data_IF_023417780611
#
_entry.id   IF_023417780611
#
_cell.length_a   1.000
_cell.length_b   1.000
_cell.length_c   1.000
_cell.angle_alpha   90.00
_cell.angle_beta   90.00
_cell.angle_gamma   90.00
#
_symmetry.space_group_name_H-M   'P 1'
#
loop_
_entity.id
_entity.type
_entity.pdbx_description
1 polymer ?
#
# COMPACT_ATOMS: atom_id res chain seq x y z
N UNK A 1 2.31 13.12 -3.14
CA UNK A 1 0.62 12.79 -2.77
C UNK A 1 0.55 11.87 -1.26
N UNK A 2 0.45 10.62 -0.82
CA UNK A 2 1.11 10.12 -0.17
C UNK A 2 2.32 10.12 0.66
N UNK A 3 3.25 10.41 -0.04
CA UNK A 3 4.60 10.89 0.60
C UNK A 3 4.68 12.17 1.02
N UNK A 4 3.65 12.78 0.78
CA UNK A 4 3.46 14.31 1.71
C UNK A 4 3.00 14.34 2.83
N UNK A 5 1.81 13.19 3.10
CA UNK A 5 1.71 13.41 4.50
C UNK A 5 2.67 13.01 5.05
N UNK A 6 2.49 14.09 6.48
CA UNK A 6 3.48 14.75 7.14
C UNK A 6 3.69 12.87 8.03
N UNK A 7 4.97 12.85 8.44
CA UNK A 7 5.40 11.47 9.44
C UNK A 7 5.37 9.97 8.69
N UNK A 8 5.28 10.12 7.30
CA UNK A 8 5.49 8.80 6.46
C UNK A 8 6.92 8.35 6.81
N UNK A 9 6.71 7.05 7.33
CA UNK A 9 8.43 6.48 7.35
C UNK A 9 8.82 5.71 6.56
N UNK A 10 7.46 4.21 6.76
CA UNK A 10 7.31 3.08 6.35
C UNK A 10 6.16 2.91 5.20
N UNK A 11 6.57 2.36 4.41
CA UNK A 11 5.09 1.52 3.35
C UNK A 11 5.10 0.38 3.83
N UNK A 12 4.03 0.00 4.03
CA UNK A 12 4.01 -1.73 3.90
C UNK A 12 2.95 -1.92 3.04
N UNK A 13 3.03 -2.77 2.21
CA UNK A 13 2.50 -3.27 1.38
C UNK A 13 1.12 -4.51 1.80
N UNK A 14 -0.31 -4.47 1.76
CA UNK A 14 -0.59 -6.34 2.05
C UNK A 14 -0.77 -6.90 0.80
N UNK A 15 0.09 -8.03 0.44
CA UNK A 15 -0.09 -8.63 -0.57
C UNK A 15 -1.04 -9.44 -0.41
N UNK A 16 -1.67 -9.38 -1.87
CA UNK A 16 -3.25 -10.36 -1.82
C UNK A 16 -4.05 -9.75 -2.06
N UNK A 17 -5.44 -10.21 -1.95
CA UNK A 17 -6.29 -9.48 -1.51
C UNK A 17 -7.56 -9.27 -0.64
N UNK A 18 -7.83 -7.99 -0.15
CA UNK A 18 -8.69 -7.79 1.11
C UNK A 18 -9.78 -7.08 0.72
N UNK A 19 -10.74 -7.14 1.47
CA UNK A 19 -12.22 -6.70 0.91
C UNK A 19 -12.37 -5.32 1.55
N UNK A 20 -11.87 -4.56 0.37
CA UNK A 20 -12.20 -3.01 0.40
C UNK A 20 -13.25 -2.04 0.81
N UNK A 21 -14.17 -2.80 1.41
CA UNK A 21 -15.18 -2.16 1.79
C UNK A 21 -14.85 -2.34 3.37
N UNK A 22 -14.30 -2.91 3.97
CA UNK A 22 -13.78 -2.58 5.76
C UNK A 22 -12.96 -1.19 5.86
N UNK A 23 -13.94 -0.65 7.25
CA UNK A 23 -13.34 0.39 7.13
C UNK A 23 -12.07 0.56 8.09
N UNK A 24 -11.71 1.48 8.95
CA UNK A 24 -10.60 1.93 9.89
C UNK A 24 -10.41 0.50 11.08
N UNK A 25 -11.78 -0.05 11.47
CA UNK A 25 -11.34 -1.43 12.48
C UNK A 25 -11.26 -2.59 11.94
N UNK A 26 -11.55 -2.70 10.86
CA UNK A 26 -11.76 -4.00 10.09
C UNK A 26 -9.87 -3.99 9.15
N UNK A 27 -9.88 -2.91 8.76
CA UNK A 27 -8.49 -2.74 8.13
C UNK A 27 -7.56 -3.14 9.15
N UNK A 28 -7.73 -2.77 10.55
CA UNK A 28 -6.64 -2.37 11.55
C UNK A 28 -6.50 -4.30 11.84
N UNK A 29 -7.66 -4.53 11.91
CA UNK A 29 -7.93 -6.23 12.78
C UNK A 29 -7.03 -6.89 11.43
N UNK A 30 -7.39 -6.95 10.28
CA UNK A 30 -6.53 -7.49 9.53
C UNK A 30 -5.24 -7.36 9.18
N UNK A 31 -4.93 -5.98 9.72
CA UNK A 31 -3.38 -5.51 9.77
C UNK A 31 -2.58 -6.78 10.37
N UNK A 32 -3.34 -6.84 11.78
CA UNK A 32 -2.79 -8.08 12.97
C UNK A 32 -2.69 -9.51 12.32
N UNK A 33 -4.40 -9.69 12.37
CA UNK A 33 -4.38 -10.90 12.12
C UNK A 33 -4.58 -11.72 10.75
N UNK A 34 -4.20 -11.33 9.97
CA UNK A 34 -3.75 -11.54 8.21
C UNK A 34 -2.17 -11.51 8.10
N UNK A 35 -2.11 -10.34 8.43
CA UNK A 35 -0.76 -9.96 8.08
C UNK A 35 0.83 -9.93 9.33
N UNK A 36 0.07 -10.34 10.69
CA UNK A 36 0.93 -10.33 11.60
C UNK A 36 1.41 -9.23 11.97
N UNK A 37 1.40 -7.65 11.62
CA UNK A 37 1.96 -6.73 11.96
C UNK A 37 1.57 -5.95 12.81
N UNK A 38 1.53 -5.01 13.35
CA UNK A 38 1.26 -3.64 14.44
C UNK A 38 0.67 -2.76 13.96
N UNK A 39 -0.67 -2.35 14.46
CA UNK A 39 -1.21 -1.63 13.27
C UNK A 39 -1.17 -0.01 14.18
N UNK A 40 -0.78 0.20 15.21
CA UNK A 40 -0.37 1.23 15.87
C UNK A 40 1.08 2.02 16.18
N UNK A 41 1.84 1.68 14.97
CA UNK A 41 2.85 2.10 14.85
C UNK A 41 3.10 3.25 13.60
N UNK A 42 3.63 4.47 14.64
CA UNK A 42 3.68 5.79 14.16
C UNK A 42 4.79 5.50 12.73
N UNK A 43 3.82 6.42 11.66
CA UNK A 43 4.29 6.67 10.62
C UNK A 43 4.66 5.53 9.40
N UNK A 44 3.91 4.40 10.52
CA UNK A 44 3.33 2.76 9.36
C UNK A 44 2.42 3.47 8.15
N UNK A 45 2.46 3.41 7.14
CA UNK A 45 1.61 3.67 6.02
C UNK A 45 1.09 2.26 5.56
N UNK A 46 0.29 1.39 5.96
CA UNK A 46 -0.29 0.27 5.41
C UNK A 46 -1.12 0.40 4.17
N UNK A 47 -0.91 -0.18 3.33
CA UNK A 47 -1.66 -0.17 1.84
C UNK A 47 -2.28 -1.57 1.35
N UNK A 48 -3.75 -1.33 0.62
CA UNK A 48 -4.51 -2.11 0.64
C UNK A 48 -5.14 -2.17 -0.92
N UNK A 49 -5.66 -3.65 -1.59
CA UNK A 49 -6.48 -3.27 -2.60
C UNK A 49 -6.63 -5.02 -2.24
N UNK A 50 -8.08 -4.65 -2.91
CA UNK A 50 -9.28 -5.44 -2.93
C UNK A 50 -9.30 -6.17 -4.81
N UNK A 51 -10.45 -6.70 -4.93
CA UNK A 51 -10.08 -7.61 -6.65
C UNK A 51 -9.92 -7.32 -7.56
N UNK A 52 -10.60 -5.75 -7.47
CA UNK A 52 -10.14 -4.59 -8.48
C UNK A 52 -9.33 -4.08 -8.06
N UNK A 53 -8.16 -3.53 -9.60
CA UNK A 53 -6.84 -3.30 -9.46
C UNK A 53 -7.14 -1.50 -9.80
N UNK A 54 -8.50 -0.90 -9.88
CA UNK A 54 -8.39 0.29 -10.06
C UNK A 54 -8.57 1.30 -8.60
N UNK A 55 -8.14 0.38 -7.61
CA UNK A 55 -8.69 0.97 -6.50
C UNK A 55 -7.51 0.55 -4.81
N UNK A 56 -7.55 1.34 -4.45
CA UNK A 56 -6.42 1.45 -2.79
C UNK A 56 -7.15 1.93 -1.97
N UNK A 57 -6.53 1.68 -0.12
CA UNK A 57 -6.93 2.43 0.68
C UNK A 57 -5.82 2.27 1.25
N UNK A 58 -5.23 2.86 2.08
CA UNK A 58 -4.38 2.90 2.93
C UNK A 58 -4.54 3.38 4.72
N UNK A 59 -4.04 2.90 5.26
CA UNK A 59 -4.05 3.24 6.87
C UNK A 59 -2.97 3.64 7.07
N UNK A 60 -3.12 4.84 8.32
CA UNK A 60 -2.35 5.21 8.72
C UNK A 60 -2.41 6.02 10.45
N UNK A 61 -1.59 5.14 11.13
CA UNK A 61 -1.51 5.69 12.39
C UNK A 61 -0.67 6.50 12.68
N UNK A 62 -1.56 7.87 13.16
CA UNK A 62 -0.89 9.23 13.64
C UNK A 62 -0.16 9.82 15.11
N UNK A 63 -0.51 8.61 15.57
CA UNK A 63 -0.12 8.48 17.40
C UNK A 63 -1.51 9.08 18.04
N UNK A 64 -2.20 9.43 17.00
CA UNK A 64 -3.57 9.94 18.42
C UNK A 64 -4.48 9.64 17.51
N UNK A 65 -4.33 9.03 16.35
CA UNK A 65 -6.40 8.25 15.48
C UNK A 65 -5.06 7.58 14.15
N UNK A 66 -6.14 7.11 13.55
CA UNK A 66 -6.11 6.74 12.29
C UNK A 66 -6.75 7.29 11.01
N UNK A 67 -6.16 7.36 10.28
CA UNK A 67 -6.05 8.01 9.31
C UNK A 67 -6.60 7.19 8.16
N UNK A 68 -7.61 7.42 7.27
CA UNK A 68 -8.16 6.10 6.30
C UNK A 68 -7.69 6.99 4.71
N UNK A 69 -7.32 6.06 4.00
CA UNK A 69 -6.82 7.32 2.50
C UNK A 69 -7.61 6.02 1.69
N UNK A 70 -8.49 6.49 0.31
CA UNK A 70 -8.92 6.09 -0.67
C UNK A 70 -8.70 6.80 -1.63
N UNK A 71 -8.19 5.88 -2.65
CA UNK A 71 -7.29 6.12 -3.68
C UNK A 71 -8.29 5.36 -5.00
N UNK A 72 -8.98 5.76 -5.89
CA UNK A 72 -9.92 5.39 -7.00
C UNK A 72 -8.72 5.71 -8.46
N UNK A 73 -8.37 5.19 -9.31
CA UNK A 73 -7.58 5.40 -10.39
C UNK A 73 -8.72 5.82 -11.59
N UNK A 74 -8.47 6.66 -12.16
CA UNK A 74 -10.09 7.00 -13.35
C UNK A 74 -9.25 6.65 -14.43
N UNK A 75 -8.24 6.26 -14.84
CA UNK A 75 -7.45 5.76 -15.47
C UNK A 75 -6.52 5.01 -15.02
N UNK A 76 -5.91 3.68 -15.81
CA UNK A 76 -4.73 2.54 -15.93
C UNK A 76 -5.15 2.04 -14.48
N UNK A 77 -4.41 1.18 -13.96
CA UNK A 77 -4.96 -0.37 -12.80
C UNK A 77 -3.07 -0.46 -12.20
N UNK A 78 -3.37 -0.23 -10.86
CA UNK A 78 -2.50 -1.33 -9.92
C UNK A 78 -1.86 -2.63 -10.70
N UNK A 79 -0.53 -2.69 -10.48
CA UNK A 79 -0.22 -4.25 -10.57
C UNK A 79 -0.09 -4.48 -9.02
N UNK A 80 -0.89 -5.33 -8.53
CA UNK A 80 -0.57 -5.74 -7.14
C UNK A 80 -0.27 -6.68 -7.12
N UNK A 81 0.62 -6.91 -6.08
CA UNK A 81 1.14 -8.51 -5.86
C UNK A 81 0.17 -9.48 -5.16
N UNK A 82 -0.24 -10.27 -6.22
CA UNK A 82 -1.24 -11.32 -5.23
C UNK A 82 -0.58 -12.91 -5.61
N UNK A 83 0.57 -13.15 -5.45
CA UNK A 83 0.83 -14.15 -5.06
C UNK A 83 1.22 -14.96 -3.52
N UNK A 84 1.21 -13.85 -2.92
CA UNK A 84 1.18 -14.16 -1.45
C UNK A 84 0.62 -13.62 -0.62
N UNK A 85 -0.19 -13.87 0.63
CA UNK A 85 -0.96 -13.00 1.67
C UNK A 85 0.00 -12.24 2.78
N UNK A 86 1.46 -12.17 2.46
CA UNK A 86 2.38 -11.41 3.44
C UNK A 86 2.22 -10.16 3.22
N UNK A 87 2.89 -9.38 4.05
CA UNK A 87 3.14 -7.95 4.11
C UNK A 87 4.48 -7.72 3.69
N UNK A 88 4.90 -6.74 2.83
CA UNK A 88 5.97 -6.18 2.43
C UNK A 88 6.33 -4.75 2.52
N UNK A 89 7.59 -4.79 3.03
CA UNK A 89 8.52 -3.19 3.36
C UNK A 89 8.39 -2.60 1.88
N UNK A 90 7.74 -1.29 1.23
CA UNK A 90 8.08 -0.65 0.29
C UNK A 90 9.41 -0.10 0.55
N UNK A 91 10.12 0.20 -0.57
CA UNK A 91 11.42 1.63 -0.23
C UNK A 91 10.49 2.49 -1.18
N UNK A 92 11.34 3.56 -1.82
CA UNK A 92 10.24 4.67 -1.69
C UNK A 92 10.14 4.52 -3.58
N UNK A 93 11.11 4.03 -4.09
CA UNK A 93 11.18 3.86 -5.50
C UNK A 93 10.04 2.51 -5.15
N UNK A 94 10.05 1.98 -4.62
CA UNK A 94 9.02 0.67 -4.74
C UNK A 94 7.41 0.90 -5.17
N UNK A 95 7.45 2.42 -3.94
CA UNK A 95 6.20 2.70 -4.06
C UNK A 95 5.62 3.34 -5.40
N UNK A 96 6.71 4.16 -5.62
CA UNK A 96 6.98 5.45 -6.97
C UNK A 96 6.43 4.16 -8.34
N UNK A 97 7.07 2.89 -8.54
CA UNK A 97 6.81 1.94 -9.56
C UNK A 97 5.22 1.42 -9.00
N UNK A 98 4.64 1.21 -7.92
CA UNK A 98 3.27 0.76 -7.57
C UNK A 98 2.45 1.95 -8.10
N UNK A 99 2.34 3.08 -8.03
CA UNK A 99 2.05 3.89 -7.96
C UNK A 99 2.10 5.01 -10.10
N UNK A 100 3.15 4.21 -10.64
CA UNK A 100 2.79 3.89 -11.93
C UNK A 100 2.57 2.95 -12.86
N UNK A 101 1.67 2.19 -11.84
CA UNK A 101 1.05 0.32 -12.59
C UNK A 101 2.10 -0.25 -12.67
N UNK A 102 3.23 -0.49 -12.02
CA UNK A 102 4.51 -1.65 -12.05
C UNK A 102 4.00 -2.39 -10.61
N UNK A 103 4.12 -3.73 -10.70
CA UNK A 103 4.57 -4.92 -9.59
C UNK A 103 5.79 -4.11 -8.52
N UNK A 104 5.81 -4.00 -7.88
CA UNK A 104 6.48 -3.38 -6.92
C UNK A 104 7.95 -4.18 -6.59
N UNK A 105 7.60 -5.61 -6.29
CA UNK A 105 8.04 -6.93 -6.04
C UNK A 105 8.62 -7.56 -7.42
N UNK A 106 8.69 -7.12 -8.73
CA UNK A 106 8.98 -7.56 -8.97
C UNK A 106 10.61 -7.43 -9.60
N UNK A 107 11.43 -8.23 -9.77
CA UNK A 107 12.88 -8.27 -9.66
C UNK A 107 13.12 -7.38 -11.01
N UNK A 108 12.78 -7.72 -11.69
CA UNK A 108 13.14 -6.89 -13.13
C UNK A 108 13.12 -5.41 -13.17
N UNK A 109 12.29 -4.81 -12.09
CA UNK A 109 12.10 -3.57 -11.89
C UNK A 109 12.98 -3.02 -11.18
N UNK A 110 13.63 -3.51 -10.63
CA UNK A 110 15.15 -3.13 -10.04
C UNK A 110 16.07 -2.29 -11.03
N UNK A 111 16.06 -2.55 -11.99
CA UNK A 111 16.73 -1.48 -13.11
C UNK A 111 16.35 -0.55 -13.94
N UNK A 112 14.71 -0.75 -13.79
CA UNK A 112 13.73 0.74 -14.15
C UNK A 112 13.79 2.12 -13.46
N UNK A 113 14.65 3.07 -14.62
CA UNK A 113 14.70 3.86 -14.16
C UNK A 113 13.50 4.97 -14.18
N UNK A 114 12.85 5.01 -12.60
CA UNK A 114 11.11 6.06 -13.00
C UNK A 114 11.19 7.45 -13.75
N UNK A 115 12.16 7.73 -14.07
CA UNK A 115 12.41 9.32 -14.79
C UNK A 115 12.63 8.72 -16.25
N UNK A 116 12.80 7.92 -16.57
CA UNK A 116 12.90 6.96 -18.10
C UNK A 116 11.54 7.07 -18.32
N UNK A 117 10.39 6.20 -17.61
CA UNK A 117 8.68 6.23 -18.02
C UNK A 117 7.94 7.41 -18.54
N UNK A 118 8.41 8.05 -17.72
CA UNK A 118 7.40 9.52 -18.10
C UNK A 118 8.18 10.17 -19.79
#
# INVERSE_FOLDING_TARGET
MLEDAAGIRRVVLACGTVDLRKGIDGLATIIGDKYGQIPFEKGTLFLFCGKRSDRCKGLLWMGTGFLLLYKRFEAGRLSWPRNTQEAADLTEEQYKYLMMGLNPLDPKIKDVDPKKIY
#
